data_IF_161961107963
#
_entry.id   IF_161961107963
#
_cell.length_a   1.000
_cell.length_b   1.000
_cell.length_c   1.000
_cell.angle_alpha   90.00
_cell.angle_beta   90.00
_cell.angle_gamma   90.00
#
_symmetry.space_group_name_H-M   'P 1'
#
loop_
_entity.id
_entity.type
_entity.pdbx_description
1 polymer ?
#
# COMPACT_ATOMS: atom_id res chain seq x y z
N UNK A 1 0.03 2.59 -6.52
CA UNK A 1 -0.47 3.59 -5.13
C UNK A 1 -1.06 4.71 -5.27
N UNK A 2 -1.22 5.55 -5.43
CA UNK A 2 -1.99 6.86 -6.06
C UNK A 2 -3.50 6.45 -6.55
N UNK A 3 -3.79 5.50 -6.89
CA UNK A 3 -4.93 4.80 -6.74
C UNK A 3 -5.30 4.19 -6.06
N UNK A 4 -4.94 3.58 -4.73
CA UNK A 4 -5.14 2.95 -3.49
C UNK A 4 -5.59 4.24 -2.44
N UNK A 5 -4.78 5.79 -2.57
CA UNK A 5 -5.63 6.80 -2.25
C UNK A 5 -6.47 7.32 -2.52
N UNK A 6 -6.64 7.63 -3.98
CA UNK A 6 -7.77 8.34 -4.11
C UNK A 6 -9.28 7.75 -4.38
N UNK A 7 -9.16 6.06 -4.86
CA UNK A 7 -10.17 5.06 -5.02
C UNK A 7 -9.81 4.03 -4.53
N UNK A 8 -9.64 3.52 -3.30
CA UNK A 8 -9.60 2.62 -2.85
C UNK A 8 -10.25 1.42 -2.65
N UNK A 9 -11.65 1.52 -2.64
CA UNK A 9 -12.66 0.57 -3.09
C UNK A 9 -12.27 -0.10 -4.62
N UNK A 10 -12.26 0.77 -5.72
CA UNK A 10 -12.26 0.62 -7.21
C UNK A 10 -10.68 -0.50 -7.15
N UNK A 11 -9.55 0.31 -6.52
CA UNK A 11 -8.29 -0.21 -6.42
C UNK A 11 -8.25 -1.74 -5.85
N UNK A 12 -8.55 -2.48 -4.21
CA UNK A 12 -8.94 -3.53 -3.90
C UNK A 12 -9.87 -4.33 -4.52
N UNK A 13 -10.86 -3.59 -5.45
CA UNK A 13 -11.86 -4.59 -5.94
C UNK A 13 -10.76 -5.33 -7.41
N UNK A 14 -10.18 -4.34 -8.46
CA UNK A 14 -9.25 -4.89 -9.10
C UNK A 14 -8.10 -5.24 -8.55
N UNK A 15 -7.72 -5.38 -7.29
CA UNK A 15 -6.87 -6.37 -6.83
C UNK A 15 -7.26 -7.56 -6.75
N UNK A 16 -8.26 -7.89 -5.95
CA UNK A 16 -9.66 -8.90 -5.69
C UNK A 16 -9.23 -9.87 -6.93
N UNK A 17 -8.99 -9.02 -8.03
CA UNK A 17 -9.83 -9.94 -9.08
C UNK A 17 -8.40 -11.20 -9.13
N UNK A 18 -7.25 -11.02 -8.63
CA UNK A 18 -6.03 -11.87 -9.02
C UNK A 18 -5.27 -11.91 -7.26
N UNK A 19 -6.12 -12.35 -6.32
CA UNK A 19 -5.16 -12.95 -5.16
C UNK A 19 -4.21 -13.09 -4.58
N UNK A 20 -3.38 -14.21 -5.71
CA UNK A 20 -2.05 -14.58 -5.72
C UNK A 20 -1.31 -13.10 -5.99
N UNK A 21 -1.65 -12.78 -6.89
CA UNK A 21 -0.98 -11.60 -7.67
C UNK A 21 -1.19 -10.31 -6.57
N UNK A 22 -2.33 -10.15 -6.05
CA UNK A 22 -2.06 -9.20 -4.99
C UNK A 22 -0.91 -9.89 -3.61
N UNK A 23 -1.07 -11.26 -3.24
CA UNK A 23 0.05 -11.39 -2.35
C UNK A 23 1.74 -11.58 -2.73
N UNK A 24 1.83 -11.42 -3.75
CA UNK A 24 3.24 -11.72 -4.62
C UNK A 24 3.85 -9.80 -4.16
N UNK A 25 2.30 -9.06 -4.82
CA UNK A 25 2.74 -7.72 -5.03
C UNK A 25 3.31 -6.93 -3.35
N UNK A 26 2.06 -7.40 -2.52
CA UNK A 26 2.50 -7.28 -0.82
C UNK A 26 3.69 -7.35 -0.89
N UNK A 27 4.48 -8.57 -1.42
CA UNK A 27 5.41 -8.80 -0.52
C UNK A 27 6.87 -8.09 -1.16
N UNK A 28 6.81 -7.61 -2.45
CA UNK A 28 7.62 -7.02 -3.38
C UNK A 28 7.20 -5.12 -3.39
N UNK A 29 6.43 -5.20 -2.31
CA UNK A 29 6.07 -3.59 -2.36
C UNK A 29 7.43 -3.04 -1.38
N UNK A 30 8.06 -3.45 -0.78
CA UNK A 30 8.71 -2.42 -0.07
C UNK A 30 10.66 -2.16 -1.17
N UNK A 31 10.49 -3.03 -1.74
CA UNK A 31 11.41 -2.80 -2.75
C UNK A 31 10.96 -2.22 -4.38
N UNK A 32 9.29 -2.26 -4.58
CA UNK A 32 9.32 -2.31 -6.15
C UNK A 32 8.70 -0.52 -5.76
N UNK A 33 8.19 -0.10 -4.28
CA UNK A 33 7.62 1.08 -4.58
C UNK A 33 8.08 1.64 -3.40
N UNK A 34 8.89 1.27 -2.38
CA UNK A 34 9.19 2.09 -1.43
C UNK A 34 10.74 2.03 -1.30
N UNK A 35 11.70 1.96 -1.96
CA UNK A 35 12.62 2.13 -2.07
C UNK A 35 13.18 3.33 -2.93
N UNK A 36 14.23 4.78 -2.92
CA UNK A 36 14.47 5.63 -3.33
C UNK A 36 15.89 4.97 -3.75
N UNK A 37 15.25 4.69 -5.28
CA UNK A 37 16.81 4.51 -6.72
C UNK A 37 17.34 5.30 -6.77
N UNK A 38 17.09 6.72 -7.01
CA UNK A 38 18.02 7.83 -7.22
C UNK A 38 18.41 8.96 -6.14
N UNK A 39 17.96 8.49 -4.58
CA UNK A 39 18.73 9.32 -3.60
C UNK A 39 17.97 10.57 -3.27
N UNK A 40 16.49 11.09 -3.83
CA UNK A 40 15.91 12.31 -3.54
C UNK A 40 14.74 12.13 -3.30
N UNK A 41 14.10 10.36 -3.30
CA UNK A 41 12.93 10.75 -3.24
C UNK A 41 12.16 9.96 -1.70
N UNK A 42 12.82 10.21 -1.08
CA UNK A 42 12.60 8.98 0.67
C UNK A 42 11.49 10.17 1.38
N UNK A 43 11.52 10.90 1.26
CA UNK A 43 10.42 12.07 2.00
C UNK A 43 9.35 11.97 1.05
N UNK A 44 9.39 11.70 -0.26
CA UNK A 44 7.91 11.68 -1.21
C UNK A 44 7.24 10.01 -0.95
N UNK A 45 8.59 9.25 -0.90
CA UNK A 45 7.83 7.84 -0.57
C UNK A 45 7.41 7.12 0.96
N UNK A 46 7.77 8.05 1.71
CA UNK A 46 7.69 7.73 3.51
C UNK A 46 6.24 8.90 3.37
N UNK A 47 5.95 10.18 2.47
CA UNK A 47 5.15 10.46 2.61
C UNK A 47 3.72 10.04 1.87
N UNK A 48 4.01 9.23 0.93
CA UNK A 48 3.41 8.27 -0.03
C UNK A 48 2.91 7.15 1.08
N UNK A 49 3.67 6.44 1.58
CA UNK A 49 3.33 5.26 2.54
C UNK A 49 2.49 5.92 3.51
N UNK A 50 2.89 6.75 4.53
CA UNK A 50 1.99 7.65 5.45
C UNK A 50 0.01 7.59 4.66
N UNK A 51 -0.10 8.26 3.73
CA UNK A 51 -1.04 8.76 2.94
C UNK A 51 -1.74 7.57 2.75
N UNK A 52 -1.69 6.40 2.08
CA UNK A 52 -1.79 4.97 1.57
C UNK A 52 -2.26 4.00 3.01
N UNK A 53 -1.67 4.26 4.10
CA UNK A 53 -1.36 3.94 5.43
C UNK A 53 -2.79 4.29 5.61
N UNK A 54 -3.18 5.85 5.91
CA UNK A 54 -4.39 6.48 6.53
C UNK A 54 -5.10 6.16 5.87
N UNK A 55 -5.17 6.10 4.49
CA UNK A 55 -6.70 6.11 3.78
C UNK A 55 -7.41 4.12 3.69
N UNK A 56 -6.36 3.36 3.62
CA UNK A 56 -6.55 2.02 3.85
C UNK A 56 -6.99 1.95 5.64
N UNK A 57 -6.84 2.60 6.70
CA UNK A 57 -6.90 2.48 7.68
C UNK A 57 -8.68 2.74 7.55
N UNK A 58 -8.84 3.76 7.11
CA UNK A 58 -10.62 5.07 6.91
C UNK A 58 -11.23 3.67 6.10
N UNK A 59 -10.63 3.25 5.59
CA UNK A 59 -11.34 2.53 4.23
C UNK A 59 -11.85 1.11 5.27
N UNK A 60 -11.06 0.65 5.76
CA UNK A 60 -10.97 -0.87 7.16
C UNK A 60 -12.11 -0.37 8.17
N UNK A 61 -11.61 0.73 8.57
CA UNK A 61 -12.96 0.63 9.56
C UNK A 61 -14.25 1.14 9.24
N UNK A 62 -14.96 1.99 7.98
CA UNK A 62 -15.93 2.61 7.51
C UNK A 62 -16.59 1.64 7.02
N UNK A 63 -15.92 0.51 6.22
CA UNK A 63 -16.55 -0.50 5.06
C UNK A 63 -16.04 -1.99 5.54
N UNK A 64 -16.82 -2.79 6.06
CA UNK A 64 -16.72 -3.83 6.49
C UNK A 64 -17.08 -4.79 4.98
N UNK A 65 -16.45 -4.53 4.13
CA UNK A 65 -16.87 -5.58 2.87
C UNK A 65 -15.68 -6.49 3.03
N UNK A 66 -16.04 -7.31 1.92
CA UNK A 66 -15.54 -8.66 1.37
C UNK A 66 -13.90 -8.15 1.16
N UNK A 67 -13.31 -7.25 1.07
CA UNK A 67 -12.25 -6.48 0.92
C UNK A 67 -11.43 -5.71 1.73
N UNK A 68 -12.13 -5.92 2.94
CA UNK A 68 -11.20 -5.57 4.33
C UNK A 68 -10.05 -6.27 4.53
N UNK A 69 -10.62 -7.57 4.59
CA UNK A 69 -9.33 -8.33 4.87
C UNK A 69 -7.66 -8.00 4.08
N UNK A 70 -7.77 -8.16 2.35
CA UNK A 70 -7.17 -7.17 1.60
C UNK A 70 -6.49 -6.22 2.26
N UNK A 71 -7.46 -5.09 2.57
CA UNK A 71 -6.96 -3.91 3.11
C UNK A 71 -6.15 -3.87 4.58
N UNK A 72 -6.62 -4.84 5.21
CA UNK A 72 -5.97 -5.02 6.55
C UNK A 72 -4.33 -5.81 6.51
N UNK A 73 -3.97 -6.50 5.43
CA UNK A 73 -2.86 -7.21 4.79
C UNK A 73 -2.03 -6.38 4.44
N UNK A 74 -2.96 -5.11 3.90
CA UNK A 74 -2.20 -4.10 2.75
C UNK A 74 -1.58 -2.92 4.13
N UNK A 75 -2.36 -2.67 5.15
CA UNK A 75 -1.93 -2.14 6.50
C UNK A 75 -0.82 -2.16 7.08
N UNK A 76 -0.85 -3.87 7.32
CA UNK A 76 0.05 -4.65 8.17
C UNK A 76 1.62 -4.04 7.33
N UNK A 77 1.98 -4.76 5.85
CA UNK A 77 2.74 -4.53 5.39
C UNK A 77 3.22 -2.64 5.26
N UNK A 78 2.14 -1.66 5.34
CA UNK A 78 2.73 -0.67 5.27
C UNK A 78 3.40 -0.04 6.51
N UNK A 79 2.81 -0.83 7.58
CA UNK A 79 3.52 -0.26 8.97
C UNK A 79 4.75 -1.08 8.82
N UNK A 80 5.27 -2.04 8.11
CA UNK A 80 6.56 -2.76 7.95
C UNK A 80 7.55 -2.47 7.27
N UNK A 81 6.80 -1.51 6.40
CA UNK A 81 7.89 -1.18 5.41
C UNK A 81 8.96 0.17 5.97
N UNK A 82 10.07 -0.26 5.80
CA UNK A 82 11.02 1.22 5.70
C UNK A 82 11.54 1.70 4.62
N UNK A 83 11.23 3.01 4.61
CA UNK A 83 11.71 3.76 3.63
C UNK A 83 12.88 3.87 3.72
N UNK A 84 13.85 3.59 2.59
CA UNK A 84 15.05 3.65 2.51
C UNK A 84 16.16 4.20 1.58
N UNK A 85 16.71 5.13 1.14
CA UNK A 85 17.47 5.60 0.27
C UNK A 85 18.68 4.56 -0.32
N UNK A 86 18.92 4.25 -1.41
CA UNK A 86 21.04 3.98 -1.43
C UNK A 86 21.56 4.89 -1.26
N UNK A 87 22.42 5.04 -0.11
CA UNK A 87 23.58 5.63 0.12
C UNK A 87 24.68 5.48 -0.99
#
# INVERSE_FOLDING_TARGET
MVALKVEPKNTLLLLSESPESFNDWLNELEGMVFTDLTGNEVARLEKLRIDVLATMKSYSREQPDKLKPMADALIEKLKAIRVSGID
#
